data_IF_318451715044
#
_entry.id   IF_318451715044
#
_cell.length_a   1.000
_cell.length_b   1.000
_cell.length_c   1.000
_cell.angle_alpha   90.00
_cell.angle_beta   90.00
_cell.angle_gamma   90.00
#
_symmetry.space_group_name_H-M   'P 1'
#
loop_
_entity.id
_entity.type
_entity.pdbx_description
1 polymer ?
#
# COMPACT_ATOMS: atom_id res chain seq x y z
N UNK A 1 -35.06 -28.79 2.24
CA UNK A 1 -34.86 -28.39 3.26
C UNK A 1 -35.21 -28.06 4.49
N UNK A 2 -34.51 -28.55 5.93
CA UNK A 2 -35.36 -28.21 6.92
C UNK A 2 -35.13 -27.24 7.83
N UNK A 3 -36.18 -26.30 8.11
CA UNK A 3 -35.79 -25.01 8.91
C UNK A 3 -35.06 -25.23 9.53
N UNK A 4 -34.81 -25.89 10.83
CA UNK A 4 -33.92 -26.40 11.59
C UNK A 4 -32.86 -26.66 11.52
N UNK A 5 -31.87 -26.63 10.44
CA UNK A 5 -30.50 -26.91 10.06
C UNK A 5 -30.25 -25.65 9.40
N UNK A 6 -31.35 -24.77 8.79
CA UNK A 6 -30.83 -23.06 8.42
C UNK A 6 -30.86 -22.33 9.14
N UNK A 7 -31.51 -22.60 10.72
CA UNK A 7 -31.22 -22.07 11.58
C UNK A 7 -29.85 -22.34 12.67
N UNK A 8 -29.12 -23.37 12.38
CA UNK A 8 -28.06 -23.78 12.84
C UNK A 8 -27.19 -23.40 12.34
N UNK A 9 -27.37 -23.40 10.60
CA UNK A 9 -26.07 -23.06 9.92
C UNK A 9 -26.09 -21.34 10.08
N UNK A 10 -27.41 -20.22 10.12
CA UNK A 10 -26.69 -19.25 10.37
C UNK A 10 -26.55 -18.70 11.85
N UNK A 11 -27.09 -19.15 12.73
CA UNK A 11 -25.81 -19.11 14.03
C UNK A 11 -24.77 -19.62 13.95
N UNK A 12 -24.25 -20.64 13.91
CA UNK A 12 -22.81 -21.30 13.55
C UNK A 12 -22.10 -19.61 12.94
N UNK A 13 -22.54 -19.32 11.92
CA UNK A 13 -22.23 -18.05 10.67
C UNK A 13 -22.30 -16.98 11.32
N UNK A 14 -22.83 -16.17 11.90
CA UNK A 14 -22.93 -15.56 12.94
C UNK A 14 -21.97 -15.62 14.32
N UNK A 15 -21.75 -17.13 15.00
CA UNK A 15 -20.90 -17.27 16.04
C UNK A 15 -20.18 -16.62 15.45
N UNK A 16 -19.19 -17.30 14.08
CA UNK A 16 -17.90 -17.12 13.33
C UNK A 16 -17.86 -15.55 13.36
N UNK A 17 -18.77 -15.09 12.46
CA UNK A 17 -18.52 -13.55 12.62
C UNK A 17 -18.12 -12.89 13.44
N UNK A 18 -18.82 -12.67 14.64
CA UNK A 18 -18.42 -12.56 16.34
C UNK A 18 -17.57 -12.56 16.65
N UNK A 19 -16.68 -14.17 16.42
CA UNK A 19 -15.21 -14.19 17.02
C UNK A 19 -14.44 -13.71 16.46
N UNK A 20 -14.68 -13.80 14.99
CA UNK A 20 -13.59 -12.53 13.97
C UNK A 20 -13.42 -11.29 14.23
N UNK A 21 -14.58 -10.51 14.50
CA UNK A 21 -14.66 -9.36 15.36
C UNK A 21 -13.82 -9.07 16.23
N UNK A 22 -14.29 -10.23 17.66
CA UNK A 22 -13.65 -9.97 18.49
C UNK A 22 -12.04 -10.59 18.09
N UNK A 23 -11.54 -10.67 17.18
CA UNK A 23 -10.35 -11.00 17.04
C UNK A 23 -9.51 -10.39 16.58
N UNK A 24 -10.07 -9.02 15.40
CA UNK A 24 -9.69 -7.71 14.99
C UNK A 24 -10.24 -7.08 15.87
N UNK A 25 -10.88 -6.71 17.02
CA UNK A 25 -11.34 -6.05 17.91
C UNK A 25 -9.76 -5.68 19.05
N UNK A 26 -8.91 -6.92 19.37
CA UNK A 26 -8.15 -7.78 20.54
C UNK A 26 -6.70 -7.75 19.53
N UNK A 27 -6.61 -7.62 18.14
CA UNK A 27 -5.57 -6.96 17.15
C UNK A 27 -5.32 -5.30 17.34
N UNK A 28 -6.39 -5.08 17.28
CA UNK A 28 -6.41 -3.37 17.17
C UNK A 28 -6.00 -3.03 18.54
N UNK A 29 -6.42 -3.43 19.56
CA UNK A 29 -5.55 -3.12 20.75
C UNK A 29 -4.60 -3.55 21.26
N UNK A 30 -3.81 -4.94 20.73
CA UNK A 30 -2.71 -5.32 21.16
C UNK A 30 -1.38 -4.47 20.28
N UNK A 31 -1.08 -4.40 19.45
CA UNK A 31 -0.58 -3.42 18.68
C UNK A 31 -0.60 -2.29 17.28
N UNK A 32 0.29 -1.66 16.80
CA UNK A 32 -0.11 -1.09 15.49
C UNK A 32 -0.34 -2.03 14.67
N UNK A 33 -1.33 -1.91 13.27
CA UNK A 33 -1.94 -2.74 12.23
C UNK A 33 -3.17 -2.04 11.42
N UNK A 34 -3.67 -2.78 10.79
CA UNK A 34 -4.20 -2.38 9.87
C UNK A 34 -5.33 -2.39 10.56
N UNK A 35 -6.01 -3.01 11.16
CA UNK A 35 -7.47 -3.02 12.36
C UNK A 35 -6.99 -2.22 13.09
N UNK A 36 -6.27 -1.42 13.75
CA UNK A 36 -6.04 -0.16 14.60
C UNK A 36 -6.58 0.70 13.48
N UNK A 37 -5.25 1.09 12.42
CA UNK A 37 -5.76 2.08 11.85
C UNK A 37 -7.55 2.32 11.12
N UNK A 38 -8.12 1.30 11.02
CA UNK A 38 -9.51 1.05 10.50
C UNK A 38 -10.38 1.51 11.71
N UNK A 39 -9.84 1.13 13.47
CA UNK A 39 -10.62 0.98 14.09
C UNK A 39 -10.48 2.79 14.70
N UNK A 40 -9.62 3.67 14.72
CA UNK A 40 -8.95 4.75 14.47
C UNK A 40 -9.80 5.83 13.48
N UNK A 41 -9.91 5.39 12.08
CA UNK A 41 -10.46 5.94 10.98
C UNK A 41 -11.87 6.19 11.26
N UNK A 42 -12.80 4.46 12.13
CA UNK A 42 -14.04 4.98 12.63
C UNK A 42 -14.65 5.96 13.58
N UNK A 43 -13.38 5.82 14.41
CA UNK A 43 -13.57 6.68 15.91
C UNK A 43 -13.59 8.20 15.16
N UNK A 44 -12.58 8.83 14.20
CA UNK A 44 -12.45 9.67 13.98
C UNK A 44 -13.75 10.23 12.97
N UNK A 45 -14.53 9.00 12.16
CA UNK A 45 -15.70 9.66 11.43
C UNK A 45 -17.02 9.78 11.95
N UNK A 46 -16.59 8.89 13.33
CA UNK A 46 -17.50 9.42 14.57
C UNK A 46 -17.94 9.93 15.52
N UNK A 47 -16.63 10.56 15.71
CA UNK A 47 -16.38 12.08 16.16
C UNK A 47 -16.67 13.06 15.47
N UNK A 48 -16.61 13.08 14.04
CA UNK A 48 -16.63 13.83 13.16
C UNK A 48 -17.88 14.24 12.77
N UNK A 49 -18.45 13.21 12.71
CA UNK A 49 -20.24 13.03 12.85
C UNK A 49 -21.26 13.81 13.96
N UNK A 50 -20.43 13.33 14.83
CA UNK A 50 -21.24 13.86 16.31
C UNK A 50 -20.93 15.21 16.52
N UNK A 51 -19.70 16.05 15.92
CA UNK A 51 -19.65 17.27 15.82
C UNK A 51 -20.19 17.88 15.27
N UNK A 52 -20.51 17.66 13.91
CA UNK A 52 -21.26 17.93 12.71
C UNK A 52 -22.60 18.26 13.02
N UNK A 53 -23.65 17.10 13.77
CA UNK A 53 -24.55 17.19 14.19
C UNK A 53 -24.66 18.21 15.71
N UNK A 54 -23.83 18.18 16.32
CA UNK A 54 -23.81 19.17 17.44
C UNK A 54 -23.59 20.44 17.05
N UNK A 55 -22.94 21.03 15.98
CA UNK A 55 -22.82 22.38 15.39
C UNK A 55 -24.32 22.31 14.74
N UNK A 56 -25.18 21.67 13.70
CA UNK A 56 -26.01 21.84 12.63
C UNK A 56 -26.87 21.48 13.41
N UNK A 57 -27.51 20.63 14.28
CA UNK A 57 -28.73 20.32 14.95
C UNK A 57 -28.76 20.41 16.24
N UNK A 58 -27.87 21.07 16.84
CA UNK A 58 -28.25 21.55 18.23
C UNK A 58 -27.74 22.97 18.73
N UNK A 59 -26.61 23.98 17.92
CA UNK A 59 -26.43 25.03 17.79
C UNK A 59 -27.23 25.90 16.74
N UNK A 60 -26.85 25.64 15.99
CA UNK A 60 -27.55 26.07 14.73
C UNK A 60 -29.09 25.77 14.35
N UNK A 61 -29.94 24.89 14.56
CA UNK A 61 -31.62 24.04 14.78
C UNK A 61 -31.66 23.89 13.15
N UNK A 62 -30.86 23.85 12.16
CA UNK A 62 -31.16 23.74 10.92
C UNK A 62 -32.10 22.48 10.77
N UNK A 63 -32.96 23.06 9.54
CA UNK A 63 -34.04 22.29 9.47
C UNK A 63 -33.50 20.57 8.94
N UNK A 64 -32.43 20.35 8.26
CA UNK A 64 -32.24 19.51 7.78
C UNK A 64 -30.99 18.71 8.11
N UNK A 65 -30.63 18.79 9.68
CA UNK A 65 -29.18 18.64 10.27
C UNK A 65 -28.29 17.28 9.93
N UNK A 66 -29.01 16.74 9.85
CA UNK A 66 -28.60 15.14 9.06
C UNK A 66 -27.32 15.04 7.82
N UNK A 67 -27.83 16.58 7.15
CA UNK A 67 -26.51 16.84 6.25
C UNK A 67 -25.21 16.92 6.55
N UNK A 68 -25.16 17.92 7.57
CA UNK A 68 -24.23 17.74 7.93
C UNK A 68 -23.19 16.52 8.29
N UNK A 69 -23.90 15.86 8.96
CA UNK A 69 -23.46 14.64 9.69
C UNK A 69 -22.65 13.74 8.59
N UNK A 70 -23.50 13.73 7.99
CA UNK A 70 -23.15 13.04 6.64
C UNK A 70 -22.15 13.38 5.45
N UNK A 71 -22.29 14.20 5.33
CA UNK A 71 -20.96 14.75 4.65
C UNK A 71 -19.62 15.08 5.59
N UNK A 72 -19.38 15.26 6.97
CA UNK A 72 -18.08 14.50 7.77
C UNK A 72 -17.90 13.55 7.73
N UNK A 73 -18.63 12.19 7.82
CA UNK A 73 -17.95 10.82 7.86
C UNK A 73 -17.96 10.55 6.53
N UNK A 74 -18.47 11.02 5.34
CA UNK A 74 -18.10 10.68 4.08
C UNK A 74 -16.57 11.41 3.81
N UNK A 75 -16.32 12.88 3.71
CA UNK A 75 -15.12 13.38 4.41
C UNK A 75 -13.65 13.01 4.75
N UNK A 76 -14.30 12.09 6.17
CA UNK A 76 -13.16 11.39 6.51
C UNK A 76 -12.19 10.59 5.91
N UNK A 77 -10.77 10.79 5.11
CA UNK A 77 -10.50 9.78 4.69
C UNK A 77 -9.15 9.42 5.23
N UNK A 78 -8.48 9.31 4.12
CA UNK A 78 -6.83 8.74 4.56
C UNK A 78 -5.80 9.80 4.52
N UNK A 79 -6.22 10.57 3.57
CA UNK A 79 -5.34 11.88 3.74
C UNK A 79 -5.89 13.32 4.01
N UNK A 80 -5.70 14.21 4.37
CA UNK A 80 -6.24 15.47 4.46
C UNK A 80 -6.50 15.84 2.71
N UNK A 81 -5.50 15.96 1.76
CA UNK A 81 -5.81 15.95 0.55
C UNK A 81 -6.57 15.52 -0.09
N UNK A 82 -7.27 14.23 -0.28
CA UNK A 82 -8.10 13.34 -0.55
C UNK A 82 -9.19 14.19 0.18
N UNK A 83 -9.18 14.40 1.24
CA UNK A 83 -10.60 14.63 2.28
C UNK A 83 -10.61 16.06 1.63
N UNK A 84 -10.11 17.08 1.20
CA UNK A 84 -10.73 18.73 0.22
C UNK A 84 -10.84 17.90 -1.16
N UNK A 85 -10.07 17.45 -1.64
CA UNK A 85 -10.28 17.33 -2.98
C UNK A 85 -12.16 16.43 -3.06
N UNK A 86 -12.04 15.63 -2.38
CA UNK A 86 -13.51 15.11 -2.29
C UNK A 86 -14.53 15.77 -1.78
N UNK A 87 -14.26 16.42 -0.69
CA UNK A 87 -14.84 17.64 -0.25
C UNK A 87 -15.75 18.60 -1.64
N UNK A 88 -14.70 18.71 -2.11
CA UNK A 88 -14.96 20.17 -3.52
C UNK A 88 -16.07 19.07 -4.58
N UNK A 89 -15.72 18.28 -4.85
CA UNK A 89 -16.32 17.23 -5.81
C UNK A 89 -17.82 16.85 -5.39
N UNK A 90 -17.95 16.78 -3.98
CA UNK A 90 -19.34 16.37 -3.15
C UNK A 90 -20.37 17.79 -3.46
N UNK A 91 -19.55 18.85 -3.03
CA UNK A 91 -20.25 20.10 -3.15
C UNK A 91 -20.95 20.50 -4.08
N UNK A 92 -19.87 20.37 -5.20
CA UNK A 92 -20.32 20.25 -6.50
C UNK A 92 -21.06 19.79 -7.15
N UNK A 93 -20.89 18.32 -7.08
CA UNK A 93 -22.16 17.47 -7.58
C UNK A 93 -23.32 17.84 -6.41
N UNK A 94 -23.39 17.76 -5.18
CA UNK A 94 -24.48 18.83 -4.47
C UNK A 94 -25.32 19.89 -4.96
N UNK A 95 -24.35 20.54 -5.25
CA UNK A 95 -24.76 21.88 -6.16
C UNK A 95 -25.52 21.69 -7.52
N UNK A 96 -24.99 20.49 -8.14
CA UNK A 96 -25.64 20.35 -9.77
C UNK A 96 -26.81 19.39 -9.75
N UNK A 97 -26.93 18.74 -8.42
CA UNK A 97 -28.20 17.79 -8.78
C UNK A 97 -29.57 18.52 -8.19
N UNK A 98 -28.53 19.70 -7.08
CA UNK A 98 -29.78 20.28 -6.61
C UNK A 98 -30.43 21.12 -7.80
N UNK A 99 -30.00 21.77 -8.82
CA UNK A 99 -29.89 22.72 -9.33
C UNK A 99 -30.83 21.99 -10.66
N UNK A 100 -30.29 20.67 -10.76
CA UNK A 100 -31.13 20.00 -12.10
C UNK A 100 -32.15 18.98 -11.29
N UNK A 101 -32.71 18.77 -10.11
CA UNK A 101 -33.82 18.24 -9.66
C UNK A 101 -34.53 19.48 -9.52
N UNK A 102 -34.33 21.21 -9.09
CA UNK A 102 -35.24 22.33 -9.39
C UNK A 102 -35.87 22.39 -10.58
N UNK A 103 -34.83 22.50 -12.04
CA UNK A 103 -34.96 22.75 -13.25
C UNK A 103 -36.33 21.56 -13.80
N UNK A 104 -35.46 20.08 -13.12
CA UNK A 104 -37.19 19.33 -13.90
C UNK A 104 -37.98 19.60 -13.42
N UNK A 105 -38.01 19.93 -11.69
CA UNK A 105 -39.56 20.12 -11.81
C UNK A 105 -39.90 21.42 -11.86
N UNK A 106 -39.30 22.24 -12.15
CA UNK A 106 -40.16 23.37 -13.22
C UNK A 106 -40.32 22.94 -14.60
N UNK A 107 -39.51 22.66 -15.08
CA UNK A 107 -40.07 22.05 -16.19
C UNK A 107 -41.61 21.02 -16.37
N UNK A 108 -41.51 20.30 -14.94
CA UNK A 108 -42.91 19.70 -15.40
C UNK A 108 -44.20 19.96 -14.42
N UNK A 109 -43.94 21.21 -13.79
CA UNK A 109 -44.93 21.90 -13.48
C UNK A 109 -45.34 21.41 -12.13
N UNK A 110 -44.55 20.96 -11.37
CA UNK A 110 -44.17 20.08 -9.74
C UNK A 110 -44.41 18.82 -10.10
N UNK A 111 -44.66 17.89 -11.34
CA UNK A 111 -45.31 16.80 -10.83
C UNK A 111 -44.01 16.04 -10.41
N UNK A 112 -43.87 15.91 -9.22
CA UNK A 112 -42.51 14.42 -8.98
C UNK A 112 -42.11 13.88 -9.91
N UNK A 113 -43.34 12.71 -9.96
CA UNK A 113 -42.62 11.96 -10.99
C UNK A 113 -42.26 12.02 -12.26
N UNK A 114 -42.71 12.54 -13.15
CA UNK A 114 -41.87 13.51 -14.25
C UNK A 114 -40.88 13.76 -14.09
N UNK A 115 -40.70 14.87 -13.08
CA UNK A 115 -39.25 15.76 -12.71
C UNK A 115 -38.32 14.61 -12.12
N UNK A 116 -38.84 13.21 -11.31
CA UNK A 116 -38.20 12.44 -11.08
C UNK A 116 -37.08 11.54 -12.58
N UNK A 117 -38.35 11.05 -13.18
CA UNK A 117 -38.03 10.65 -14.97
C UNK A 117 -36.67 11.37 -15.26
N UNK A 118 -36.39 12.98 -15.61
CA UNK A 118 -35.67 13.26 -16.02
C UNK A 118 -34.42 13.64 -15.07
N UNK A 119 -34.68 14.33 -13.70
CA UNK A 119 -33.63 14.71 -12.83
C UNK A 119 -32.16 12.98 -12.92
N UNK A 120 -33.02 12.18 -12.51
CA UNK A 120 -32.42 10.93 -12.24
C UNK A 120 -31.46 10.34 -13.03
N UNK A 121 -31.69 10.21 -14.73
CA UNK A 121 -30.80 9.76 -15.45
C UNK A 121 -29.92 10.64 -15.55
N UNK A 122 -30.03 11.96 -15.66
CA UNK A 122 -29.14 13.45 -16.04
C UNK A 122 -27.79 13.23 -14.69
N UNK A 123 -28.59 13.02 -13.45
CA UNK A 123 -27.51 13.07 -12.66
C UNK A 123 -26.46 12.11 -12.63
N UNK A 124 -27.41 10.75 -12.40
CA UNK A 124 -26.38 9.14 -12.74
C UNK A 124 -25.64 9.50 -14.02
N UNK A 125 -26.21 10.02 -14.76
CA UNK A 125 -24.82 9.78 -15.94
C UNK A 125 -23.56 11.19 -16.04
N UNK A 126 -24.20 12.24 -15.15
CA UNK A 126 -23.03 13.52 -14.66
C UNK A 126 -22.14 13.07 -13.29
N UNK A 127 -22.78 11.77 -12.75
CA UNK A 127 -22.32 10.95 -11.71
C UNK A 127 -21.26 10.54 -12.22
N UNK A 128 -21.84 9.68 -13.68
CA UNK A 128 -20.43 8.43 -14.04
C UNK A 128 -19.27 9.16 -14.61
N UNK A 129 -19.13 10.65 -14.87
CA UNK A 129 -18.11 11.39 -15.78
C UNK A 129 -16.57 10.97 -15.18
N UNK A 130 -15.56 10.35 -15.42
CA UNK A 130 -14.26 9.97 -15.30
C UNK A 130 -13.73 11.29 -13.88
N UNK A 131 -13.88 12.05 -14.25
CA UNK A 131 -13.62 13.56 -12.97
C UNK A 131 -14.06 13.30 -11.90
N UNK A 132 -15.49 12.34 -11.42
CA UNK A 132 -15.68 12.30 -10.12
C UNK A 132 -15.58 10.87 -9.31
N UNK A 133 -14.68 9.89 -9.98
CA UNK A 133 -14.16 8.92 -9.09
C UNK A 133 -15.19 8.12 -8.18
N UNK A 134 -16.72 7.92 -8.60
CA UNK A 134 -17.48 7.65 -7.62
C UNK A 134 -18.05 8.02 -6.71
N UNK A 135 -18.05 9.37 -6.86
CA UNK A 135 -19.04 10.32 -6.18
C UNK A 135 -20.07 10.46 -6.75
N UNK A 136 -20.35 10.17 -7.94
CA UNK A 136 -21.50 10.53 -8.86
C UNK A 136 -22.52 10.17 -8.08
N UNK A 137 -23.17 9.12 -7.09
CA UNK A 137 -24.49 8.56 -6.25
C UNK A 137 -24.73 9.57 -5.26
N UNK A 138 -23.41 11.09 -5.20
CA UNK A 138 -24.35 12.05 -4.57
C UNK A 138 -25.06 13.09 -5.20
N UNK A 139 -24.75 13.18 -6.49
CA UNK A 139 -25.88 14.12 -7.53
C UNK A 139 -26.84 13.28 -7.72
N UNK A 140 -27.18 12.58 -7.78
CA UNK A 140 -28.73 11.51 -7.54
C UNK A 140 -29.34 11.18 -6.40
N UNK A 141 -29.05 11.15 -5.44
CA UNK A 141 -29.07 11.16 -3.86
C UNK A 141 -30.02 12.57 -3.34
N UNK A 142 -29.29 13.61 -4.14
CA UNK A 142 -29.39 14.56 -3.75
C UNK A 142 -30.48 15.58 -4.59
N UNK A 143 -30.50 15.19 -5.91
CA UNK A 143 -31.71 15.37 -6.21
C UNK A 143 -33.07 14.62 -6.17
N UNK A 144 -32.96 13.44 -5.75
CA UNK A 144 -34.30 12.40 -4.82
C UNK A 144 -34.47 13.32 -4.08
N UNK A 145 -33.71 13.93 -3.13
CA UNK A 145 -34.27 14.09 -1.80
C UNK A 145 -34.67 15.82 -2.05
N UNK A 146 -34.29 16.60 -3.03
CA UNK A 146 -35.04 17.98 -3.45
C UNK A 146 -36.41 17.45 -3.97
N UNK A 147 -36.44 16.37 -4.74
CA UNK A 147 -38.00 16.19 -5.17
C UNK A 147 -38.93 15.48 -4.41
N UNK A 148 -38.40 14.70 -3.64
CA UNK A 148 -39.62 13.91 -2.25
C UNK A 148 -39.87 14.72 -1.47
N UNK A 149 -39.04 15.93 -1.09
CA UNK A 149 -39.23 17.18 0.14
C UNK A 149 -39.75 18.21 -0.56
N UNK A 150 -39.82 18.47 -1.40
CA UNK A 150 -40.46 19.82 -2.21
C UNK A 150 -39.94 20.93 -1.70
N UNK A 151 -38.24 21.07 -1.91
CA UNK A 151 -37.56 22.08 -1.15
C UNK A 151 -36.96 22.44 -1.98
N UNK A 152 -38.04 23.67 -2.81
CA UNK A 152 -37.70 24.03 -4.50
C UNK A 152 -37.26 25.79 -3.63
N UNK A 153 -37.25 26.06 -2.76
CA UNK A 153 -37.02 28.07 -2.38
C UNK A 153 -35.90 27.99 -2.61
N UNK A 154 -35.06 28.78 -3.23
CA UNK A 154 -33.58 29.39 -2.80
C UNK A 154 -32.85 29.81 -1.70
N UNK A 155 -33.91 29.79 -0.30
CA UNK A 155 -33.55 29.64 1.30
C UNK A 155 -32.92 28.17 1.87
N UNK A 156 -34.07 27.25 0.65
CA UNK A 156 -34.05 25.78 1.32
C UNK A 156 -32.61 25.52 0.72
N UNK A 157 -32.29 25.36 -0.44
CA UNK A 157 -30.89 25.07 -1.47
C UNK A 157 -29.42 26.14 -0.77
N UNK A 158 -29.94 27.02 -0.50
CA UNK A 158 -28.99 27.55 0.54
C UNK A 158 -28.62 27.21 1.83
N UNK A 159 -29.39 26.81 2.06
CA UNK A 159 -29.12 26.20 3.59
C UNK A 159 -28.56 24.44 3.62
N UNK A 160 -28.85 23.87 2.44
CA UNK A 160 -28.17 22.37 2.19
C UNK A 160 -27.17 22.66 1.84
N UNK A 161 -26.71 23.70 1.17
CA UNK A 161 -25.14 23.64 0.60
C UNK A 161 -24.55 24.04 1.87
N UNK A 162 -25.08 25.33 2.62
CA UNK A 162 -24.19 25.53 4.07
C UNK A 162 -23.99 24.46 5.29
N UNK A 163 -25.08 23.58 5.13
CA UNK A 163 -25.38 22.48 5.97
C UNK A 163 -23.91 21.82 5.47
N UNK A 164 -24.10 21.22 4.27
CA UNK A 164 -23.00 20.50 3.77
C UNK A 164 -21.31 21.16 3.74
N UNK A 165 -21.43 22.34 3.20
CA UNK A 165 -20.12 22.89 3.62
C UNK A 165 -19.84 22.56 5.00
N UNK A 166 -20.54 22.79 6.34
CA UNK A 166 -20.40 23.16 7.44
C UNK A 166 -19.84 21.42 7.67
N UNK A 167 -20.63 20.74 7.11
CA UNK A 167 -20.40 18.99 7.23
C UNK A 167 -18.54 18.78 6.50
N UNK A 168 -18.23 19.58 5.36
CA UNK A 168 -16.82 19.19 5.30
C UNK A 168 -16.02 19.96 5.78
N UNK A 169 -15.94 21.22 6.41
CA UNK A 169 -15.13 21.53 7.41
C UNK A 169 -14.78 21.36 8.19
N UNK A 170 -16.19 20.91 8.73
CA UNK A 170 -16.05 19.69 10.14
C UNK A 170 -15.22 18.42 9.45
N UNK A 171 -15.12 17.69 8.84
CA UNK A 171 -14.64 16.62 8.34
C UNK A 171 -13.24 16.39 7.87
N UNK A 172 -13.05 17.56 7.30
CA UNK A 172 -11.63 18.15 6.94
C UNK A 172 -10.89 18.50 7.81
N UNK A 173 -11.51 19.67 8.90
CA UNK A 173 -10.84 19.68 10.34
C UNK A 173 -10.43 18.40 10.92
N UNK A 174 -11.23 17.67 11.30
CA UNK A 174 -11.06 16.60 12.44
C UNK A 174 -10.63 15.75 11.55
N UNK A 175 -9.81 15.79 10.32
CA UNK A 175 -8.93 14.75 9.86
C UNK A 175 -7.63 15.35 9.77
N UNK A 176 -7.76 16.72 9.36
CA UNK A 176 -6.18 17.62 9.96
C UNK A 176 -6.18 17.70 11.38
N UNK A 177 -6.93 17.24 12.09
CA UNK A 177 -6.18 17.89 13.73
C UNK A 177 -6.24 16.19 14.44
N UNK A 178 -6.72 15.21 14.02
CA UNK A 178 -6.70 14.15 14.69
C UNK A 178 -5.89 13.13 13.74
N UNK A 179 -4.23 13.18 13.98
CA UNK A 179 -3.75 12.18 13.78
C UNK A 179 -3.25 11.62 12.35
N UNK A 180 -2.70 12.50 11.21
CA UNK A 180 -2.55 11.38 10.11
C UNK A 180 -2.13 9.99 10.46
N UNK A 181 -2.73 8.90 9.73
CA UNK A 181 -2.66 7.66 9.79
C UNK A 181 -1.00 7.65 9.62
N UNK A 182 -0.07 7.16 10.55
CA UNK A 182 1.30 6.55 10.12
C UNK A 182 1.45 5.64 8.99
N UNK A 183 1.24 5.74 7.08
CA UNK A 183 1.43 5.05 6.87
C UNK A 183 2.71 5.35 6.21
N UNK A 184 3.57 6.01 6.48
CA UNK A 184 5.02 5.80 6.38
C UNK A 184 5.79 4.78 6.90
N UNK A 185 5.12 4.18 8.17
CA UNK A 185 5.90 3.09 9.17
C UNK A 185 5.52 1.88 7.88
N UNK A 186 4.39 1.64 7.23
CA UNK A 186 4.10 0.29 6.38
C UNK A 186 5.58 0.51 5.00
N UNK A 187 5.13 1.87 4.84
CA UNK A 187 6.22 1.80 3.57
C UNK A 187 7.41 1.81 3.62
N UNK A 188 7.92 2.09 5.13
CA UNK A 188 9.51 1.48 5.74
C UNK A 188 9.04 0.01 5.67
N UNK A 189 8.34 -0.28 6.26
CA UNK A 189 8.40 -1.80 6.59
C UNK A 189 8.64 -2.39 5.37
N UNK A 190 7.46 -2.32 4.29
CA UNK A 190 7.97 -2.86 2.62
C UNK A 190 8.97 -2.62 2.28
N UNK A 191 9.56 -1.48 2.53
CA UNK A 191 10.90 -1.24 1.79
C UNK A 191 12.04 -2.14 2.40
N UNK A 192 12.17 -2.39 3.47
CA UNK A 192 13.12 -3.21 4.13
C UNK A 192 12.85 -4.63 3.50
N UNK A 193 11.43 -5.14 3.86
CA UNK A 193 11.13 -6.95 3.47
C UNK A 193 11.32 -6.62 2.24
N UNK A 194 10.94 -6.31 1.07
CA UNK A 194 11.82 -6.53 -0.02
C UNK A 194 13.22 -6.98 -0.35
N UNK A 195 14.11 -5.97 -0.44
CA UNK A 195 15.51 -7.05 -0.27
C UNK A 195 16.12 -8.15 0.74
N UNK A 196 14.88 -7.61 1.90
CA UNK A 196 15.35 -9.31 3.08
C UNK A 196 14.86 -10.79 2.64
N UNK A 197 13.17 -10.42 1.92
CA UNK A 197 12.17 -11.68 1.69
C UNK A 197 13.12 -12.54 0.09
N UNK A 198 13.78 -11.00 -0.70
CA UNK A 198 14.81 -11.68 -2.18
C UNK A 198 15.86 -12.37 -1.45
N UNK A 199 16.41 -12.07 -0.12
CA UNK A 199 18.21 -12.16 -0.19
C UNK A 199 17.21 -14.27 0.75
N UNK A 200 16.04 -14.15 1.48
CA UNK A 200 15.83 -15.24 1.99
C UNK A 200 15.09 -16.62 0.96
N UNK A 201 14.50 -15.85 0.01
CA UNK A 201 14.30 -16.51 -0.85
C UNK A 201 15.62 -17.69 -1.99
N UNK A 202 16.61 -16.67 -2.28
CA UNK A 202 17.70 -17.14 -2.73
C UNK A 202 18.81 -18.00 -2.38
N UNK A 203 18.50 -17.52 -0.96
CA UNK A 203 19.10 -18.56 -0.18
C UNK A 203 18.64 -20.21 0.25
N UNK A 204 17.75 -19.98 0.33
CA UNK A 204 16.53 -21.04 0.73
C UNK A 204 16.73 -21.86 -0.85
N UNK A 205 17.13 -21.27 -1.88
CA UNK A 205 17.20 -21.87 -2.95
C UNK A 205 18.71 -22.47 -3.48
N UNK A 206 19.09 -21.82 -2.95
CA UNK A 206 21.04 -22.00 -3.28
C UNK A 206 21.38 -22.99 -1.89
N UNK A 207 20.63 -23.42 -1.00
CA UNK A 207 20.70 -24.51 0.20
C UNK A 207 20.19 -25.55 -0.25
N UNK A 208 19.04 -25.87 -0.69
CA UNK A 208 17.93 -26.68 -1.18
C UNK A 208 18.59 -27.41 -2.49
N UNK A 209 19.41 -26.46 -3.50
CA UNK A 209 19.93 -26.89 -4.76
C UNK A 209 20.87 -27.77 -4.48
N UNK A 210 21.58 -27.72 -3.44
CA UNK A 210 23.41 -28.21 -2.88
C UNK A 210 22.95 -29.52 -2.20
N UNK A 211 21.86 -29.66 -2.16
CA UNK A 211 20.69 -31.04 -1.94
C UNK A 211 20.37 -32.14 -2.09
N UNK A 212 20.32 -31.19 -3.84
CA UNK A 212 19.24 -31.81 -4.53
C UNK A 212 17.77 -31.53 -3.99
N UNK A 213 17.45 -30.72 -5.22
CA UNK A 213 15.92 -29.88 -5.54
C UNK A 213 15.24 -30.63 -5.46
N UNK A 214 13.95 -31.12 -5.23
CA UNK A 214 12.50 -31.58 -5.69
C UNK A 214 11.32 -30.82 -6.49
N UNK A 215 10.63 -31.33 -6.80
CA UNK A 215 9.29 -30.45 -7.50
C UNK A 215 8.84 -29.76 -6.61
N UNK A 216 8.47 -30.48 -5.46
CA UNK A 216 7.54 -29.10 -4.11
C UNK A 216 8.41 -28.40 -4.17
N UNK A 217 9.77 -28.26 -4.34
CA UNK A 217 10.47 -26.84 -3.67
C UNK A 217 10.74 -26.41 -4.48
N UNK A 218 10.94 -26.35 -5.56
CA UNK A 218 10.87 -25.77 -7.07
C UNK A 218 9.38 -24.90 -6.95
N UNK A 219 8.20 -25.27 -6.64
CA UNK A 219 7.31 -24.88 -6.94
C UNK A 219 6.76 -23.55 -5.37
N UNK A 220 7.03 -24.68 -4.37
CA UNK A 220 7.27 -23.48 -2.74
C UNK A 220 8.47 -22.22 -3.46
N UNK A 221 9.42 -22.19 -4.11
CA UNK A 221 10.21 -21.27 -4.71
C UNK A 221 9.40 -20.08 -5.53
N UNK A 222 8.49 -20.60 -6.84
CA UNK A 222 8.14 -19.93 -7.40
C UNK A 222 6.45 -19.30 -7.00
N UNK A 223 5.85 -19.82 -5.56
CA UNK A 223 5.16 -19.40 -4.88
C UNK A 223 5.74 -17.99 -4.42
N UNK A 224 6.74 -18.37 -3.63
CA UNK A 224 7.32 -17.41 -2.75
C UNK A 224 7.68 -16.21 -4.01
N UNK A 225 8.51 -16.27 -4.63
CA UNK A 225 8.73 -15.45 -5.73
C UNK A 225 7.81 -14.39 -5.88
N UNK A 226 6.36 -15.31 -6.75
CA UNK A 226 4.84 -14.49 -6.69
C UNK A 226 4.69 -13.30 -5.96
N UNK A 227 5.04 -13.50 -4.53
CA UNK A 227 4.47 -12.45 -3.48
C UNK A 227 5.61 -11.42 -3.61
N UNK A 228 6.50 -11.45 -4.01
CA UNK A 228 6.90 -9.94 -3.81
C UNK A 228 6.77 -8.80 -4.78
N UNK A 229 6.23 -9.24 -5.81
CA UNK A 229 5.55 -8.29 -6.54
C UNK A 229 4.55 -7.39 -5.65
N UNK A 230 3.90 -8.14 -4.62
CA UNK A 230 2.73 -7.46 -3.84
C UNK A 230 3.33 -6.47 -3.12
N UNK A 231 4.54 -6.45 -2.57
CA UNK A 231 5.30 -5.32 -1.51
C UNK A 231 5.63 -4.41 -2.34
N UNK A 232 5.77 -4.40 -3.57
CA UNK A 232 6.25 -3.20 -4.79
C UNK A 232 4.94 -2.31 -4.38
N UNK A 233 3.74 -3.21 -4.77
CA UNK A 233 2.52 -2.58 -5.05
C UNK A 233 2.18 -2.08 -3.96
N UNK A 234 2.27 -2.09 -2.57
CA UNK A 234 2.29 -1.46 -1.02
C UNK A 234 3.09 -0.27 -0.96
N UNK A 235 4.41 -0.46 -1.28
CA UNK A 235 5.49 0.49 -1.69
C UNK A 235 4.75 1.37 -1.97
N UNK A 236 4.28 1.53 -3.48
CA UNK A 236 3.84 2.73 -4.63
C UNK A 236 2.72 3.03 -3.66
N UNK A 237 1.61 2.52 -3.17
CA UNK A 237 0.74 3.01 -2.88
C UNK A 237 1.13 3.96 -1.52
N UNK A 238 2.03 3.42 -0.73
CA UNK A 238 2.48 4.30 0.59
C UNK A 238 3.41 5.35 0.09
N UNK A 239 4.29 5.34 -1.04
CA UNK A 239 4.50 6.85 -1.32
C UNK A 239 3.50 7.34 -1.92
N UNK A 240 2.44 7.18 -3.16
CA UNK A 240 1.45 7.68 -3.59
C UNK A 240 0.98 8.60 -1.80
N UNK A 241 0.30 8.16 -0.85
CA UNK A 241 -0.33 8.45 0.30
C UNK A 241 0.57 9.69 0.81
N UNK A 242 2.28 9.18 0.87
CA UNK A 242 2.95 10.26 1.08
C UNK A 242 2.77 11.45 0.33
N UNK A 243 3.29 10.95 -0.49
CA UNK A 243 3.07 12.66 -1.37
C UNK A 243 1.64 13.48 -1.67
N UNK A 244 0.88 12.91 -1.33
CA UNK A 244 -0.59 13.36 -0.92
C UNK A 244 -0.57 14.18 0.24
N UNK A 245 -0.21 13.46 1.12
CA UNK A 245 -0.28 13.71 2.60
C UNK A 245 0.73 15.28 2.62
N UNK A 246 1.79 15.24 1.87
CA UNK A 246 2.67 16.32 1.69
C UNK A 246 2.42 17.82 1.36
N UNK A 247 1.22 17.70 0.60
CA UNK A 247 0.59 18.48 -0.50
C UNK A 247 0.03 19.78 0.38
N UNK A 248 -1.50 19.41 1.55
CA UNK A 248 -1.68 20.26 2.30
C UNK A 248 -1.52 19.87 3.54
N UNK A 249 -0.48 19.50 4.23
CA UNK A 249 -0.14 19.22 5.33
C UNK A 249 0.42 20.06 6.22
N UNK A 250 0.02 21.64 7.07
CA UNK A 250 0.29 22.88 7.87
C UNK A 250 1.55 22.62 8.76
N UNK A 251 1.42 21.18 8.99
CA UNK A 251 2.71 21.08 10.17
C UNK A 251 4.49 20.66 9.42
N UNK A 252 4.16 20.87 7.96
CA UNK A 252 5.55 20.29 7.08
C UNK A 252 6.64 21.66 7.41
N UNK A 253 6.21 22.43 7.63
CA UNK A 253 7.03 24.12 8.28
C UNK A 253 7.65 23.79 9.61
N UNK A 254 6.61 22.83 10.27
CA UNK A 254 6.81 23.00 11.69
C UNK A 254 8.23 21.14 12.46
N UNK A 255 7.81 20.71 11.64
CA UNK A 255 8.19 19.07 12.05
C UNK A 255 9.09 18.55 10.11
N UNK A 256 10.68 18.59 9.97
CA UNK A 256 10.89 17.66 9.12
C UNK A 256 10.26 16.14 9.26
N UNK A 257 9.95 15.61 8.03
CA UNK A 257 9.47 13.89 8.52
C UNK A 257 10.99 13.37 9.01
N UNK A 258 10.95 13.07 9.99
CA UNK A 258 11.58 11.94 10.71
C UNK A 258 12.12 10.57 10.06
N UNK A 259 13.41 10.03 9.05
CA UNK A 259 13.52 9.28 8.52
C UNK A 259 14.24 9.92 7.62
N UNK A 260 15.22 8.47 6.83
CA UNK A 260 15.84 8.58 5.47
C UNK A 260 14.99 8.86 4.86
N UNK A 261 14.86 9.61 3.62
CA UNK A 261 14.20 10.01 2.24
C UNK A 261 14.06 8.59 1.59
N UNK A 262 12.29 8.04 1.32
CA UNK A 262 12.63 7.18 0.31
C UNK A 262 13.73 6.73 -0.76
N UNK A 263 14.00 5.65 -1.38
CA UNK A 263 15.21 5.59 -2.23
C UNK A 263 14.40 6.59 -3.32
N UNK A 264 15.31 6.60 -4.76
CA UNK A 264 14.52 7.30 -5.79
C UNK A 264 13.30 6.16 -6.59
N UNK A 265 12.58 7.01 -7.51
CA UNK A 265 11.85 5.79 -8.20
C UNK A 265 12.52 4.94 -9.03
N UNK A 266 13.43 5.32 -9.38
CA UNK A 266 14.79 3.71 -10.37
C UNK A 266 14.68 2.76 -9.35
N UNK A 267 14.57 3.01 -7.86
CA UNK A 267 14.77 1.67 -7.62
C UNK A 267 13.96 1.08 -7.37
N UNK A 268 12.49 1.65 -7.19
CA UNK A 268 11.36 0.76 -7.33
C UNK A 268 10.94 -0.01 -8.95
N UNK A 269 11.47 0.61 -10.24
CA UNK A 269 11.71 0.28 -11.64
C UNK A 269 12.43 -1.20 -11.56
N UNK A 270 13.45 -0.61 -10.57
CA UNK A 270 14.74 -1.70 -10.86
C UNK A 270 14.22 -2.77 -9.78
N UNK A 271 13.92 -2.94 -8.72
CA UNK A 271 13.04 -3.62 -8.31
C UNK A 271 12.25 -4.53 -8.87
N UNK A 272 11.24 -3.56 -9.50
CA UNK A 272 10.10 -4.14 -10.26
C UNK A 272 11.08 -5.37 -11.39
N UNK A 273 11.98 -5.18 -11.95
CA UNK A 273 12.55 -6.12 -12.87
C UNK A 273 13.38 -7.45 -12.21
N UNK A 274 13.48 -6.74 -10.79
CA UNK A 274 14.58 -8.15 -9.86
C UNK A 274 13.29 -9.45 -9.93
N UNK A 275 12.15 -8.24 -9.17
CA UNK A 275 11.04 -9.50 -8.82
C UNK A 275 10.61 -10.42 -10.14
N UNK A 276 10.26 -9.74 -11.13
CA UNK A 276 10.21 -10.41 -12.47
C UNK A 276 11.12 -11.47 -13.18
N UNK A 277 12.39 -11.45 -12.95
CA UNK A 277 13.57 -12.22 -13.10
C UNK A 277 13.63 -13.37 -11.90
N UNK A 278 13.47 -12.98 -10.76
CA UNK A 278 12.98 -14.40 -9.56
C UNK A 278 11.95 -15.07 -9.97
N UNK A 279 10.96 -14.42 -10.41
CA UNK A 279 9.91 -14.95 -10.62
C UNK A 279 10.08 -16.18 -12.11
N UNK A 280 10.22 -15.19 -13.12
CA UNK A 280 10.84 -15.80 -14.18
C UNK A 280 11.73 -17.53 -13.88
N UNK A 281 12.63 -17.25 -12.85
CA UNK A 281 13.84 -18.36 -12.63
C UNK A 281 13.19 -19.50 -12.01
N UNK A 282 12.68 -19.32 -11.05
CA UNK A 282 11.68 -20.01 -10.12
C UNK A 282 10.80 -20.19 -11.12
N UNK A 283 10.31 -20.02 -11.59
CA UNK A 283 9.00 -20.96 -12.53
C UNK A 283 10.02 -21.90 -13.80
N UNK A 284 11.19 -21.18 -14.32
CA UNK A 284 11.84 -21.91 -14.92
C UNK A 284 12.17 -23.50 -14.41
N UNK A 285 12.48 -23.21 -13.16
CA UNK A 285 13.13 -24.42 -12.32
C UNK A 285 12.23 -25.34 -11.72
N UNK A 286 11.10 -24.80 -11.52
CA UNK A 286 9.83 -25.42 -11.52
C UNK A 286 9.07 -26.27 -12.61
N UNK A 287 9.06 -26.04 -13.66
CA UNK A 287 8.93 -26.27 -14.79
C UNK A 287 9.79 -27.41 -14.97
N UNK A 288 11.45 -27.22 -15.28
CA UNK A 288 12.28 -28.01 -15.27
C UNK A 288 12.20 -29.22 -14.09
N UNK A 289 11.72 -29.53 -12.94
CA UNK A 289 11.89 -29.92 -11.82
C UNK A 289 10.56 -30.88 -12.02
N UNK A 290 9.79 -30.76 -12.70
CA UNK A 290 8.15 -31.27 -13.40
C UNK A 290 8.82 -32.39 -14.74
N UNK A 291 7.70 -33.12 -15.17
CA UNK A 291 7.61 -34.14 -16.25
C UNK A 291 7.32 -33.12 -17.81
N UNK A 292 8.16 -31.43 -17.39
CA UNK A 292 7.72 -31.03 -18.82
C UNK A 292 8.74 -31.90 -19.86
N UNK A 293 7.44 -32.06 -20.54
CA UNK A 293 8.51 -32.48 -22.15
C UNK A 293 9.19 -31.09 -22.84
N UNK A 294 9.35 -29.64 -22.28
CA UNK A 294 9.73 -28.78 -23.18
C UNK A 294 11.11 -28.25 -22.51
N UNK A 295 11.22 -29.02 -20.68
CA UNK A 295 12.21 -28.31 -20.25
C UNK A 295 12.67 -29.42 -19.29
N UNK A 296 14.14 -29.75 -19.75
CA UNK A 296 14.57 -30.65 -19.10
C UNK A 296 15.31 -30.05 -17.85
N UNK A 297 15.07 -30.80 -16.72
CA UNK A 297 16.78 -30.17 -15.67
C UNK A 297 17.80 -29.84 -16.09
N UNK A 298 18.34 -29.03 -15.83
CA UNK A 298 20.13 -28.40 -16.10
C UNK A 298 20.53 -29.70 -15.55
N UNK A 299 22.17 -29.83 -16.26
CA UNK A 299 22.64 -31.24 -15.68
C UNK A 299 23.13 -30.87 -14.38
N UNK A 300 23.70 -31.62 -13.67
CA UNK A 300 24.67 -31.60 -12.39
C UNK A 300 25.88 -30.64 -12.30
N UNK A 301 26.66 -30.71 -13.21
CA UNK A 301 27.88 -29.92 -13.66
C UNK A 301 27.01 -28.14 -13.53
N UNK A 302 25.97 -27.89 -13.84
CA UNK A 302 25.81 -26.33 -13.99
C UNK A 302 24.76 -26.25 -12.50
N UNK A 303 24.18 -27.39 -12.63
CA UNK A 303 23.70 -27.01 -10.78
C UNK A 303 24.51 -26.54 -9.60
N UNK A 304 25.90 -27.55 -9.83
CA UNK A 304 27.19 -27.07 -9.13
C UNK A 304 27.42 -26.16 -8.74
N UNK A 305 27.40 -24.77 -10.19
CA UNK A 305 27.65 -23.43 -9.99
C UNK A 305 26.68 -22.83 -10.03
N UNK A 306 25.97 -22.74 -9.61
CA UNK A 306 24.11 -21.89 -9.59
C UNK A 306 23.81 -21.58 -7.58
N UNK A 307 24.13 -22.16 -6.90
CA UNK A 307 24.13 -21.99 -5.79
C UNK A 307 25.18 -21.50 -5.69
N UNK A 308 26.44 -21.01 -5.75
CA UNK A 308 27.23 -20.34 -5.14
C UNK A 308 26.54 -18.63 -5.64
N UNK A 309 26.11 -18.76 -6.95
CA UNK A 309 25.44 -16.98 -7.76
C UNK A 309 24.34 -17.14 -6.84
N UNK A 310 23.64 -17.83 -6.44
CA UNK A 310 21.99 -17.26 -6.08
C UNK A 310 22.96 -17.09 -4.20
N UNK A 311 23.87 -17.61 -3.52
CA UNK A 311 24.79 -17.19 -2.31
C UNK A 311 25.15 -15.39 -2.71
N UNK A 312 25.63 -15.74 -3.62
CA UNK A 312 26.69 -14.06 -4.14
C UNK A 312 25.48 -12.96 -4.31
N UNK A 313 24.24 -13.25 -4.93
CA UNK A 313 22.88 -12.55 -4.88
C UNK A 313 22.36 -12.10 -3.76
N UNK A 314 22.21 -13.18 -3.14
CA UNK A 314 21.55 -12.99 -1.21
C UNK A 314 22.28 -12.26 -0.78
N UNK A 315 23.87 -11.93 -0.91
CA UNK A 315 24.52 -11.37 -0.14
C UNK A 315 24.34 -9.67 -0.86
N UNK A 316 24.17 -9.67 -2.15
CA UNK A 316 23.82 -8.24 -2.20
C UNK A 316 22.71 -7.86 -1.61
N UNK A 317 21.36 -8.60 -2.10
CA UNK A 317 20.43 -8.25 -1.54
C UNK A 317 20.32 -8.06 -0.10
N UNK A 318 20.61 -8.49 0.92
CA UNK A 318 20.84 -8.41 2.41
C UNK A 318 22.07 -7.21 2.61
N UNK A 319 23.05 -6.52 1.52
CA UNK A 319 24.01 -5.46 1.45
C UNK A 319 22.72 -4.39 1.31
N UNK A 320 21.86 -4.28 0.50
CA UNK A 320 20.92 -3.15 0.15
C UNK A 320 19.76 -3.03 1.42
N UNK A 321 19.33 -4.31 2.27
CA UNK A 321 18.69 -4.78 2.98
C UNK A 321 18.92 -3.14 4.47
N UNK A 322 20.53 -4.30 4.59
CA UNK A 322 20.78 -3.35 5.86
C UNK A 322 21.62 -2.02 5.59
N UNK A 323 21.84 -1.23 4.17
CA UNK A 323 21.83 0.31 3.77
C UNK A 323 21.02 0.98 3.95
N UNK A 324 19.55 0.25 3.57
CA UNK A 324 18.14 1.02 3.99
C UNK A 324 17.97 1.18 5.26
N UNK A 325 18.22 0.12 6.44
CA UNK A 325 18.41 -0.02 7.94
C UNK A 325 19.25 1.29 8.87
N UNK A 326 20.22 0.95 8.13
CA UNK A 326 21.56 1.76 8.67
C UNK A 326 21.04 3.97 8.64
N UNK A 327 20.12 3.99 7.43
CA UNK A 327 19.72 5.51 6.98
C UNK A 327 18.57 5.70 8.26
N UNK A 328 17.52 4.58 8.65
CA UNK A 328 16.54 4.59 9.26
C UNK A 328 17.18 4.66 10.93
N UNK A 329 18.20 4.78 11.42
CA UNK A 329 18.82 4.25 12.43
C UNK A 329 19.42 5.64 13.03
N UNK A 330 20.07 6.40 12.34
CA UNK A 330 20.75 7.72 12.37
C UNK A 330 19.73 8.86 12.89
N UNK A 331 18.55 8.84 12.83
CA UNK A 331 17.88 9.53 13.24
C UNK A 331 17.41 9.63 14.83
N UNK A 332 17.31 8.99 15.03
CA UNK A 332 16.95 8.50 16.71
C UNK A 332 17.08 9.13 17.27
N UNK A 333 18.70 9.21 17.19
CA UNK A 333 20.22 9.27 18.36
C UNK A 333 20.55 10.96 18.28
N UNK A 334 19.64 11.86 17.35
CA UNK A 334 20.11 12.86 17.19
C UNK A 334 18.69 13.87 18.23
N UNK A 335 17.84 13.26 18.38
CA UNK A 335 16.78 13.69 19.25
C UNK A 335 17.05 13.71 20.86
N UNK A 336 17.92 12.75 21.67
CA UNK A 336 17.87 12.50 22.62
C UNK A 336 19.29 13.15 23.68
N UNK A 337 19.93 14.22 23.00
CA UNK A 337 21.07 14.51 23.43
C UNK A 337 20.87 15.94 23.66
N UNK A 338 19.80 16.18 24.15
CA UNK A 338 19.48 17.66 24.16
C UNK A 338 19.48 18.07 26.01
N UNK A 339 19.03 16.57 26.48
CA UNK A 339 19.00 17.00 27.67
C UNK A 339 19.54 15.76 28.92
N UNK A 340 20.54 15.97 29.56
CA UNK A 340 21.35 15.83 30.52
C UNK A 340 22.55 16.00 30.48
N UNK A 341 23.66 16.95 30.75
CA UNK A 341 24.87 16.65 31.08
C UNK A 341 25.27 16.87 32.84
N UNK A 342 24.95 15.66 33.21
CA UNK A 342 25.68 15.77 34.64
C UNK A 342 25.38 13.84 34.71
N UNK A 343 26.50 13.18 34.58
CA UNK A 343 26.72 12.14 35.24
C UNK A 343 28.09 11.25 34.92
N UNK A 344 29.18 11.30 35.60
CA UNK A 344 30.23 10.44 35.39
C UNK A 344 30.20 9.04 35.68
N UNK A 345 30.55 8.33 34.75
CA UNK A 345 31.21 7.25 34.87
C UNK A 345 30.41 5.74 34.69
N UNK A 346 30.42 5.48 33.81
CA UNK A 346 29.41 3.53 33.88
C UNK A 346 30.49 3.19 32.79
N UNK A 347 31.31 2.06 33.01
CA UNK A 347 32.57 1.61 31.85
C UNK A 347 31.86 1.41 30.38
N UNK A 348 32.59 1.90 29.49
CA UNK A 348 31.99 0.67 28.16
C UNK A 348 32.41 -0.55 27.79
N UNK A 349 31.86 -1.31 28.14
CA UNK A 349 32.10 -2.78 28.26
C UNK A 349 32.33 -2.94 26.07
N UNK A 350 33.01 -3.00 25.80
CA UNK A 350 34.36 -3.57 24.45
C UNK A 350 33.31 -4.63 24.27
N UNK A 351 32.50 -4.39 23.43
CA UNK A 351 31.87 -5.91 22.37
C UNK A 351 32.86 -5.86 20.90
N UNK A 352 33.19 -6.94 20.97
CA UNK A 352 34.43 -7.26 19.71
C UNK A 352 33.74 -6.72 18.84
N UNK A 353 34.38 -6.07 18.34
CA UNK A 353 34.18 -4.77 17.13
C UNK A 353 34.73 -5.83 16.64
N UNK A 354 34.19 -7.29 15.68
CA UNK A 354 34.59 -7.44 14.12
C UNK A 354 34.62 -6.58 12.70
N UNK A 355 35.58 -5.77 12.39
CA UNK A 355 35.86 -4.91 11.39
C UNK A 355 34.78 -5.05 10.27
N UNK A 356 33.68 -4.81 10.37
CA UNK A 356 32.16 -4.95 9.23
C UNK A 356 32.25 -3.57 8.70
N UNK A 357 33.02 -3.43 7.50
CA UNK A 357 32.87 -2.72 6.31
C UNK A 357 32.08 -2.00 6.29
N UNK A 358 32.14 -0.54 5.81
CA UNK A 358 30.30 -0.16 5.54
C UNK A 358 29.89 -0.86 4.93
N UNK A 359 28.24 -0.89 4.34
CA UNK A 359 27.06 -1.27 4.09
C UNK A 359 27.60 -1.36 2.00
N UNK A 360 27.99 -0.37 1.80
CA UNK A 360 28.68 -0.40 0.19
C UNK A 360 29.81 -1.07 0.02
N UNK A 361 30.35 -1.03 0.68
CA UNK A 361 31.96 -1.99 0.97
C UNK A 361 31.48 -3.63 0.59
N UNK A 362 30.44 -3.88 1.38
CA UNK A 362 30.23 -5.15 1.63
C UNK A 362 29.20 -5.73 0.52
N UNK A 363 28.90 -4.64 -0.03
CA UNK A 363 27.03 -4.86 -1.39
C UNK A 363 28.31 -4.44 -2.54
N UNK A 364 29.62 -3.86 -2.77
CA UNK A 364 30.40 -4.14 -4.33
C UNK A 364 31.12 -5.49 -4.12
N UNK A 365 31.62 -5.98 -2.83
CA UNK A 365 32.23 -7.50 -3.16
C UNK A 365 31.21 -8.17 -2.89
N UNK A 366 29.81 -8.18 -2.32
CA UNK A 366 28.97 -9.30 -2.86
C UNK A 366 28.94 -9.48 -4.54
N UNK A 367 28.22 -7.62 -5.13
CA UNK A 367 28.30 -7.86 -6.21
C UNK A 367 29.77 -8.45 -7.15
N UNK A 368 30.92 -8.34 -6.79
CA UNK A 368 31.80 -8.89 -7.95
C UNK A 368 32.02 -10.53 -7.44
N UNK A 369 31.76 -10.67 -6.13
CA UNK A 369 31.72 -12.15 -5.87
C UNK A 369 30.32 -12.68 -7.06
N UNK A 370 29.19 -12.38 -7.14
CA UNK A 370 27.97 -12.60 -8.08
C UNK A 370 28.59 -12.57 -9.60
N UNK A 371 29.45 -11.55 -9.92
CA UNK A 371 29.77 -11.13 -11.63
C UNK A 371 31.05 -12.68 -11.86
N UNK A 372 31.65 -13.16 -10.75
CA UNK A 372 32.36 -14.16 -11.13
C UNK A 372 31.65 -15.49 -10.77
N UNK A 373 31.02 -15.35 -10.05
CA UNK A 373 30.15 -16.76 -10.15
C UNK A 373 29.29 -16.88 -11.42
N UNK A 374 28.63 -15.62 -11.85
CA UNK A 374 28.06 -15.74 -13.40
C UNK A 374 29.32 -16.25 -14.63
N UNK A 375 30.35 -15.49 -14.21
CA UNK A 375 31.35 -15.96 -15.63
C UNK A 375 31.78 -16.87 -15.39
N UNK A 376 31.58 -18.07 -14.38
CA UNK A 376 31.88 -19.39 -14.27
C UNK A 376 30.58 -20.20 -14.61
N UNK A 377 29.74 -19.50 -14.23
CA UNK A 377 28.93 -20.54 -14.77
C UNK A 377 28.48 -20.61 -16.33
N UNK A 378 28.60 -19.18 -17.08
CA UNK A 378 28.88 -19.25 -18.87
C UNK A 378 29.95 -20.03 -19.31
N UNK A 379 30.82 -20.37 -18.52
CA UNK A 379 32.07 -20.67 -19.18
C UNK A 379 31.65 -22.92 -19.11
N UNK A 380 30.69 -22.75 -18.25
CA UNK A 380 30.27 -24.46 -18.15
C UNK A 380 29.18 -24.32 -19.61
N UNK A 381 28.49 -23.47 -19.62
CA UNK A 381 27.75 -23.65 -21.11
C UNK A 381 27.96 -23.74 -22.14
N UNK A 382 29.77 -23.84 -22.50
CA UNK A 382 30.26 -23.77 -23.79
C UNK A 382 30.45 -25.32 -23.77
N UNK A 383 30.53 -26.11 -22.63
CA UNK A 383 30.57 -27.53 -22.82
C UNK A 383 29.77 -28.43 -23.20
N UNK A 384 28.17 -28.08 -23.40
CA UNK A 384 27.53 -29.03 -23.20
C UNK A 384 26.28 -29.12 -24.28
N UNK A 385 25.74 -30.51 -24.29
CA UNK A 385 25.04 -30.29 -25.74
C UNK A 385 23.73 -30.04 -26.49
N UNK A 386 23.20 -29.55 -27.04
CA UNK A 386 22.21 -29.17 -27.53
C UNK A 386 20.60 -29.58 -27.03
N UNK A 387 20.71 -30.44 -26.66
CA UNK A 387 19.52 -31.17 -25.57
C UNK A 387 18.87 -30.30 -24.31
N UNK A 388 19.91 -29.86 -23.53
CA UNK A 388 19.62 -29.16 -22.51
C UNK A 388 20.11 -27.60 -22.56
N UNK A 389 20.64 -27.04 -23.74
CA UNK A 389 20.97 -25.81 -24.02
C UNK A 389 19.84 -24.49 -23.77
N UNK A 390 18.59 -25.36 -24.22
CA UNK A 390 17.44 -24.53 -23.89
C UNK A 390 17.16 -23.89 -22.52
N UNK A 391 17.12 -24.75 -21.56
CA UNK A 391 17.24 -24.81 -20.09
C UNK A 391 18.15 -24.27 -19.36
N UNK A 392 19.65 -24.39 -19.54
CA UNK A 392 20.87 -23.83 -19.21
C UNK A 392 21.05 -22.45 -19.82
N UNK A 393 20.65 -22.03 -21.11
CA UNK A 393 20.68 -20.66 -21.73
C UNK A 393 19.78 -19.54 -20.81
N UNK A 394 18.65 -20.54 -20.98
CA UNK A 394 17.51 -19.74 -20.17
C UNK A 394 18.01 -19.12 -18.75
N UNK A 395 18.40 -19.99 -17.81
CA UNK A 395 19.18 -19.98 -16.69
C UNK A 395 20.03 -18.80 -16.29
N UNK A 396 21.13 -18.87 -17.26
CA UNK A 396 22.20 -17.92 -17.15
C UNK A 396 21.63 -16.67 -18.27
N UNK A 397 20.79 -16.68 -18.97
CA UNK A 397 20.45 -15.54 -19.51
C UNK A 397 19.03 -14.38 -17.96
N UNK A 398 18.21 -15.31 -17.38
CA UNK A 398 18.17 -14.65 -16.06
C UNK A 398 18.54 -14.25 -15.41
N UNK A 399 20.06 -15.43 -14.66
CA UNK A 399 20.37 -14.76 -13.76
C UNK A 399 21.39 -13.37 -13.91
N UNK A 400 21.65 -13.21 -15.34
CA UNK A 400 22.70 -12.27 -15.98
C UNK A 400 21.70 -11.05 -16.04
N UNK A 401 20.24 -10.94 -15.76
CA UNK A 401 19.52 -9.98 -16.11
C UNK A 401 19.41 -9.61 -14.23
N UNK A 402 19.20 -10.53 -14.10
CA UNK A 402 18.85 -10.12 -12.15
C UNK A 402 20.51 -9.90 -11.80
N UNK A 403 21.32 -10.13 -12.53
CA UNK A 403 22.97 -9.40 -11.88
C UNK A 403 22.61 -7.24 -12.26
N UNK A 404 22.27 -7.42 -13.43
CA UNK A 404 22.08 -6.04 -14.35
C UNK A 404 21.29 -5.42 -13.30
N UNK A 405 19.95 -5.95 -13.38
CA UNK A 405 18.79 -5.02 -12.12
C UNK A 405 19.48 -5.15 -11.06
N UNK A 406 19.61 -5.52 -10.08
CA UNK A 406 20.57 -5.21 -9.01
C UNK A 406 21.70 -4.46 -8.39
N UNK A 407 22.28 -4.37 -9.96
CA UNK A 407 23.05 -3.37 -9.93
C UNK A 407 22.32 -2.19 -9.74
N UNK A 408 22.09 -1.48 -10.65
CA UNK A 408 20.68 -0.84 -11.30
C UNK A 408 20.05 -0.32 -10.02
N UNK A 409 19.78 -1.26 -9.08
CA UNK A 409 18.83 -1.43 -8.03
C UNK A 409 19.20 -0.88 -6.51
N UNK A 410 20.45 0.41 -6.76
CA UNK A 410 21.36 0.94 -5.61
C UNK A 410 20.43 1.36 -4.69
N UNK A 411 20.34 1.40 -3.37
CA UNK A 411 19.75 2.57 -2.34
C UNK A 411 20.50 3.77 -2.46
N UNK A 412 20.15 4.46 -3.53
CA UNK A 412 20.76 5.73 -3.23
C UNK A 412 19.67 6.87 -2.65
N UNK A 413 20.02 7.66 -1.76
CA UNK A 413 18.53 8.62 -1.37
C UNK A 413 18.17 9.33 -2.36
N UNK A 414 17.09 9.50 -2.34
CA UNK A 414 16.25 10.44 -3.27
C UNK A 414 16.99 12.25 -3.09
N UNK A 415 17.71 12.61 -3.76
CA UNK A 415 18.10 13.59 -3.86
C UNK A 415 17.29 15.06 -3.63
N UNK A 416 17.23 16.06 -2.67
CA UNK A 416 15.92 16.90 -1.53
C UNK A 416 15.68 17.68 -2.76
#
# INVERSE_FOLDING_TARGET
>A
MNPAARAQELGQRAGWEAAAVGRSVRRALAGPGPERDLAVQAIKAAGAAILAWAVAGWWWQAPLALMAPWTAVALVQSTVYRSVRTGVQQVVLIAAGTVLAAAAAGLTGGNTMAAMAIALPVTALLGNYSRFEGQGVYASTTALFVLVYGSFSGFDILHRLLETLLGAVIGIGVNALILPPVHLRHAHESLYRLPGDGAELLRTMAREMEQGYERRQAQEWYTRARRLPQLLTDLHNARMWTRESLRLNPRRRIRRPPGPGLPSTQWDAAWERVTDHLTALTGMLAEAAGDSPRLRPPPDSVLGEVPRLLHALADVCEADAAALTVGAGTDDGRGAAGADRDTPGCGRRDAPGGDQGAPGDRREEAMRRAWAAQRRLKARLTEHDDETATSVGGLAAETQRLLYDLDDARPVPAET
#
